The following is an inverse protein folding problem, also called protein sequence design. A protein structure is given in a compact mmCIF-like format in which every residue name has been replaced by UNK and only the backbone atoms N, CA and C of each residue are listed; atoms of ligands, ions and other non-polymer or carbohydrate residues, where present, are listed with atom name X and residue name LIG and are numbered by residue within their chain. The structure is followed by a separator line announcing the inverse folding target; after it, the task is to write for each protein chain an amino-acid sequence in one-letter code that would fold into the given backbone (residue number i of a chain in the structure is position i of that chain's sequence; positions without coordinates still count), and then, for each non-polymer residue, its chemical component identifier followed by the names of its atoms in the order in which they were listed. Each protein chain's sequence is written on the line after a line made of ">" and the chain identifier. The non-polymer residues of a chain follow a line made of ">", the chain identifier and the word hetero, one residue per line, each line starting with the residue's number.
data_IF_310813270807
#
_entry.id   IF_310813270807
#
_cell.length_a   1.000
_cell.length_b   1.000
_cell.length_c   1.000
_cell.angle_alpha   90.00
_cell.angle_beta   90.00
_cell.angle_gamma   90.00
#
_symmetry.space_group_name_H-M   'P 1'
#
loop_
_entity.id
_entity.type
_entity.pdbx_description
1 polymer ?
#
# COMPACT_ATOMS: atom_id res chain seq x y z
N UNK A 1 9.36 -16.12 27.14
CA UNK A 1 9.11 -15.02 26.37
C UNK A 1 9.60 -14.73 25.18
N UNK A 2 8.95 -14.76 23.99
CA UNK A 2 9.60 -14.53 22.49
C UNK A 2 9.23 -13.60 21.74
N UNK A 3 10.84 -13.51 21.33
CA UNK A 3 11.07 -11.77 20.66
C UNK A 3 10.00 -12.03 19.50
N UNK A 4 9.52 -11.54 18.57
CA UNK A 4 8.89 -11.07 17.41
C UNK A 4 9.80 -10.27 17.25
N UNK A 5 10.99 -10.39 16.48
CA UNK A 5 11.79 -9.09 15.53
C UNK A 5 11.20 -8.86 14.04
N UNK A 6 9.88 -7.94 14.65
CA UNK A 6 9.86 -7.49 12.82
C UNK A 6 11.15 -6.38 12.47
N UNK A 7 11.62 -7.12 11.40
CA UNK A 7 12.74 -5.74 10.67
C UNK A 7 11.85 -4.71 9.99
N UNK A 8 11.74 -3.59 10.84
CA UNK A 8 11.46 -2.28 10.31
C UNK A 8 12.16 -1.35 10.50
N UNK A 9 12.91 -0.45 10.20
CA UNK A 9 13.59 0.66 11.08
C UNK A 9 12.63 1.64 11.90
N UNK A 10 12.39 0.89 13.21
CA UNK A 10 11.93 1.41 14.04
C UNK A 10 13.38 2.30 15.03
N UNK A 11 13.68 3.48 14.89
CA UNK A 11 14.20 4.36 15.81
C UNK A 11 13.17 4.10 17.23
N UNK A 12 13.80 3.46 18.22
CA UNK A 12 13.49 3.46 19.52
C UNK A 12 12.71 4.59 20.15
N UNK A 13 11.18 4.78 19.56
CA UNK A 13 10.72 5.77 20.24
C UNK A 13 10.41 5.51 21.58
N UNK A 14 11.16 5.91 22.51
CA UNK A 14 10.69 6.14 24.02
C UNK A 14 8.95 6.65 24.20
N UNK A 15 8.23 5.93 25.22
CA UNK A 15 7.15 6.57 25.59
C UNK A 15 7.19 7.07 26.74
N UNK A 16 6.86 8.63 26.82
CA UNK A 16 6.90 9.10 27.89
C UNK A 16 5.73 9.24 28.78
N UNK A 17 4.39 8.91 28.08
CA UNK A 17 3.00 8.52 28.51
C UNK A 17 2.45 9.92 28.11
N UNK A 18 3.08 11.45 27.35
CA UNK A 18 2.42 12.32 27.19
C UNK A 18 1.75 12.82 25.93
N UNK A 19 1.69 12.15 24.90
CA UNK A 19 1.19 12.39 23.96
C UNK A 19 0.52 10.65 23.24
N UNK A 20 -0.73 10.79 23.17
CA UNK A 20 -0.73 9.30 22.62
C UNK A 20 -1.23 9.29 21.24
N UNK A 21 -1.54 10.68 20.64
CA UNK A 21 -1.47 10.86 19.54
C UNK A 21 -0.71 10.64 18.29
N UNK A 22 0.66 10.60 19.32
CA UNK A 22 2.22 10.38 18.73
C UNK A 22 2.49 9.16 18.11
N UNK A 23 2.12 8.19 19.74
CA UNK A 23 2.39 6.70 19.11
C UNK A 23 1.46 6.33 17.89
N UNK A 24 -0.27 6.78 18.11
CA UNK A 24 -1.40 6.47 16.95
C UNK A 24 -0.75 6.65 15.70
N UNK A 25 -0.13 7.90 15.66
CA UNK A 25 0.64 8.63 13.78
C UNK A 25 1.85 7.87 14.19
N UNK A 26 2.07 7.52 14.63
CA UNK A 26 3.95 6.85 14.19
C UNK A 26 3.60 5.12 14.30
N UNK A 27 2.61 4.11 15.05
CA UNK A 27 2.33 3.20 14.33
C UNK A 27 1.20 3.26 13.70
N UNK A 28 0.59 3.93 13.23
CA UNK A 28 0.11 3.75 11.49
C UNK A 28 0.53 3.75 10.87
N UNK A 29 1.87 5.02 10.46
CA UNK A 29 2.81 5.58 9.52
C UNK A 29 3.67 3.93 9.48
N UNK A 30 3.77 3.30 10.68
CA UNK A 30 4.81 2.03 10.67
C UNK A 30 4.04 0.47 10.42
N UNK A 31 3.30 0.41 10.44
CA UNK A 31 1.80 -0.37 9.85
C UNK A 31 1.58 -0.31 8.55
N UNK A 32 1.95 1.29 7.73
CA UNK A 32 1.68 1.33 6.44
C UNK A 32 3.22 1.00 6.41
N UNK A 33 4.08 -0.18 6.98
CA UNK A 33 4.96 -1.12 6.47
C UNK A 33 5.05 -1.41 5.20
N UNK A 34 5.17 -0.57 3.91
CA UNK A 34 5.65 -0.85 2.58
C UNK A 34 4.95 -2.02 2.30
N UNK A 35 3.63 -2.07 2.46
CA UNK A 35 2.59 -2.83 1.06
C UNK A 35 2.89 -2.43 -0.03
N UNK A 36 3.46 -3.00 -1.22
CA UNK A 36 4.18 -2.34 -2.14
C UNK A 36 2.71 -2.82 -2.93
N UNK A 37 2.30 -4.06 -3.17
CA UNK A 37 1.41 -5.45 -4.01
C UNK A 37 0.24 -5.76 -3.26
N UNK A 38 -1.14 -5.22 -3.45
CA UNK A 38 -1.89 -5.47 -2.84
C UNK A 38 -3.19 -5.91 -4.06
N UNK A 39 -3.99 -6.90 -3.93
CA UNK A 39 -4.89 -7.45 -4.30
C UNK A 39 -6.12 -6.13 -4.97
N UNK A 40 -7.31 -6.37 -5.68
CA UNK A 40 -7.71 -5.44 -6.21
C UNK A 40 -8.79 -4.46 -5.15
N UNK A 41 -9.64 -5.67 -4.33
CA UNK A 41 -10.13 -5.11 -2.94
C UNK A 41 -10.00 -4.16 -1.91
N UNK A 42 -8.43 -4.66 -1.76
CA UNK A 42 -7.84 -4.08 -0.91
C UNK A 42 -7.57 -2.64 -1.74
N UNK A 43 -6.57 -2.75 -2.93
CA UNK A 43 -6.51 -1.31 -3.33
C UNK A 43 -7.65 -0.48 -3.96
N UNK A 44 -8.97 -1.01 -3.91
CA UNK A 44 -10.08 -0.26 -3.81
C UNK A 44 -10.74 0.20 -2.75
N UNK A 45 -10.20 -0.60 -1.92
CA UNK A 45 -10.93 0.41 0.06
C UNK A 45 -9.76 1.28 0.22
N UNK A 46 -8.61 0.81 0.10
CA UNK A 46 -7.53 2.83 0.05
C UNK A 46 -7.43 3.82 -0.73
N UNK A 47 -7.73 3.61 -2.05
CA UNK A 47 -7.97 4.47 -3.24
C UNK A 47 -9.31 5.18 -3.67
N UNK A 48 -10.41 4.77 -3.01
CA UNK A 48 -11.81 5.23 -3.14
C UNK A 48 -12.38 4.61 -4.53
N UNK A 49 -11.32 3.87 -5.97
CA UNK A 49 -11.46 3.23 -7.01
C UNK A 49 -12.55 2.25 -6.78
N UNK A 50 -13.42 1.88 -7.93
CA UNK A 50 -14.43 0.50 -8.13
C UNK A 50 -13.23 0.32 -8.88
N UNK A 51 -13.38 -1.67 -8.25
CA UNK A 51 -13.17 -2.96 -9.17
C UNK A 51 -13.72 -2.55 -10.72
N UNK A 52 -14.67 -2.12 -11.45
CA UNK A 52 -14.79 -1.49 -11.95
C UNK A 52 -13.35 -0.60 -13.16
N UNK A 53 -13.56 0.89 -12.30
CA UNK A 53 -12.77 1.62 -13.02
C UNK A 53 -10.75 1.14 -13.28
N UNK A 54 -11.03 0.06 -12.04
CA UNK A 54 -9.52 -1.11 -11.67
C UNK A 54 -9.37 -1.27 -12.73
N UNK A 55 -10.19 -2.29 -13.18
CA UNK A 55 -10.34 -2.98 -14.69
C UNK A 55 -9.98 -2.19 -15.66
N UNK A 56 -10.93 -1.19 -16.42
CA UNK A 56 -11.50 -0.50 -17.14
C UNK A 56 -9.82 0.10 -17.48
N UNK A 57 -9.07 0.53 -16.74
CA UNK A 57 -7.82 1.32 -16.58
C UNK A 57 -6.84 0.30 -17.25
N UNK A 58 -6.82 -0.77 -16.59
CA UNK A 58 -5.80 -2.17 -16.84
C UNK A 58 -6.29 -2.75 -18.44
N UNK A 59 -8.01 -2.96 -18.96
CA UNK A 59 -8.03 -2.78 -20.21
C UNK A 59 -7.80 -1.79 -21.40
N UNK A 60 -7.93 -0.98 -21.12
CA UNK A 60 -7.61 0.86 -22.01
C UNK A 60 -6.29 0.83 -21.60
N UNK A 61 -5.34 0.09 -21.35
CA UNK A 61 -3.72 -0.13 -21.42
C UNK A 61 -3.18 1.31 -20.90
N UNK A 62 -3.96 1.94 -19.59
CA UNK A 62 -3.61 3.12 -19.67
C UNK A 62 -2.44 2.84 -18.13
N UNK A 63 -3.05 1.88 -17.23
CA UNK A 63 -2.21 0.61 -16.16
C UNK A 63 -1.33 -0.25 -17.09
N UNK A 64 -0.13 -0.27 -17.21
CA UNK A 64 0.67 -1.30 -17.51
C UNK A 64 0.91 -2.22 -16.55
N UNK A 65 0.98 -3.57 -17.18
CA UNK A 65 1.82 -4.77 -16.48
C UNK A 65 2.86 -4.30 -16.55
N UNK A 66 3.33 -5.10 -14.92
CA UNK A 66 4.76 -4.82 -14.73
C UNK A 66 5.41 -3.86 -14.02
N UNK A 67 4.86 -2.90 -14.31
CA UNK A 67 5.07 -1.40 -13.43
C UNK A 67 3.16 -1.20 -12.59
N UNK A 68 2.12 -1.18 -13.04
CA UNK A 68 1.16 -0.92 -12.11
C UNK A 68 0.14 -1.50 -11.96
N UNK A 69 0.27 -2.93 -12.68
CA UNK A 69 -0.45 -4.32 -11.77
C UNK A 69 1.10 -5.26 -12.13
N UNK A 70 0.05 -6.74 -11.37
CA UNK A 70 1.08 -7.49 -11.42
C UNK A 70 0.09 -8.94 -11.65
N UNK A 71 -0.05 -10.05 -12.52
CA UNK A 71 -0.86 -11.57 -12.41
C UNK A 71 0.06 -12.48 -10.93
N UNK A 72 -0.44 -12.47 -10.51
CA UNK A 72 0.48 -13.50 -9.36
C UNK A 72 0.60 -14.89 -9.63
N UNK A 73 1.05 -15.69 -9.38
CA UNK A 73 1.42 -17.00 -9.88
C UNK A 73 -0.05 -18.25 -9.70
N UNK A 74 -0.95 -17.56 -9.15
CA UNK A 74 -1.97 -17.99 -8.74
C UNK A 74 -3.53 -17.44 -10.47
N UNK A 75 -3.27 -16.58 -11.03
CA UNK A 75 -3.85 -15.62 -11.48
C UNK A 75 -4.46 -14.71 -10.82
N UNK A 76 -4.40 -13.69 -9.70
CA UNK A 76 -4.92 -13.10 -9.66
C UNK A 76 -4.29 -11.89 -9.73
N UNK A 77 -4.96 -10.77 -9.77
CA UNK A 77 -4.60 -9.37 -10.20
C UNK A 77 -3.79 -8.63 -9.09
N UNK A 78 -2.46 -8.09 -8.72
CA UNK A 78 -2.57 -7.47 -7.81
C UNK A 78 -1.54 -6.27 -8.35
N UNK A 79 -1.84 -4.60 -7.67
CA UNK A 79 -1.80 -3.65 -7.91
C UNK A 79 -0.59 -3.17 -7.48
N UNK A 80 0.44 -2.57 -7.87
CA UNK A 80 1.29 -1.26 -7.53
C UNK A 80 0.90 -0.45 -6.58
N UNK A 81 1.13 0.05 -5.42
CA UNK A 81 0.53 1.40 -5.03
C UNK A 81 1.38 2.16 -4.94
N UNK A 82 2.70 2.25 -4.83
CA UNK A 82 4.01 3.38 -5.27
C UNK A 82 3.55 3.46 -5.99
N UNK A 83 3.56 3.03 -7.54
CA UNK A 83 3.39 3.54 -9.02
C UNK A 83 1.81 3.79 -9.24
N UNK A 84 1.04 3.39 -8.47
CA UNK A 84 -0.28 4.19 -8.54
C UNK A 84 -0.33 5.92 -8.49
N UNK A 85 0.60 6.01 -6.72
CA UNK A 85 0.87 7.07 -6.20
C UNK A 85 1.51 8.04 -7.51
N UNK A 86 3.18 7.48 -8.13
CA UNK A 86 3.61 7.86 -9.26
C UNK A 86 3.02 8.52 -9.98
N UNK A 87 1.82 7.78 -11.04
CA UNK A 87 0.87 8.31 -12.12
C UNK A 87 -0.07 9.22 -11.45
N UNK A 88 -0.72 9.44 -10.40
CA UNK A 88 -1.43 10.52 -9.71
C UNK A 88 -0.42 11.98 -10.05
N UNK A 89 0.58 11.92 -9.04
CA UNK A 89 1.53 12.65 -9.30
C UNK A 89 2.08 13.54 -10.47
N UNK A 90 2.25 12.48 -11.58
CA UNK A 90 2.53 13.05 -12.94
C UNK A 90 1.36 13.65 -13.38
N UNK A 91 -0.19 13.37 -13.13
CA UNK A 91 -1.20 13.88 -13.47
C UNK A 91 -0.78 14.31 -15.15
N UNK A 92 -1.89 13.28 -15.37
CA UNK A 92 -2.32 12.88 -16.84
C UNK A 92 -2.31 13.77 -17.67
#
# INVERSE_FOLDING_TARGET
>A
MQKVVVATNTEEYQNDGSDSNAYERHFMNAIVANIRWVLIPVFCALTGYTDKAVRRKIEDGIWVEGMHYRRAPDGHITMNVEEYYKWVEQGA
#
